data_IF_106660932032
#
_entry.id   IF_106660932032
#
_cell.length_a   1.000
_cell.length_b   1.000
_cell.length_c   1.000
_cell.angle_alpha   90.00
_cell.angle_beta   90.00
_cell.angle_gamma   90.00
#
_symmetry.space_group_name_H-M   'P 1'
#
loop_
_entity.id
_entity.type
_entity.pdbx_description
1 polymer ?
#
# COMPACT_ATOMS: atom_id res chain seq x y z
N UNK A 1 6.47 -6.98 25.39
CA UNK A 1 7.66 -5.83 24.33
C UNK A 1 6.90 -7.30 22.87
N UNK A 2 5.66 -6.77 22.38
CA UNK A 2 5.05 -7.17 20.94
C UNK A 2 6.08 -7.45 20.06
N UNK A 3 6.42 -8.49 18.97
CA UNK A 3 7.09 -8.68 18.06
C UNK A 3 7.51 -7.50 17.44
N UNK A 4 6.90 -6.85 17.11
CA UNK A 4 7.19 -5.56 16.48
C UNK A 4 8.08 -4.11 17.36
N UNK A 5 7.59 -4.10 18.73
CA UNK A 5 8.66 -3.49 19.10
C UNK A 5 10.03 -3.79 19.17
N UNK A 6 10.40 -5.07 19.53
CA UNK A 6 11.78 -5.47 19.31
C UNK A 6 12.97 -5.35 17.96
N UNK A 7 11.84 -5.22 16.86
CA UNK A 7 12.14 -5.28 15.48
C UNK A 7 12.95 -3.11 15.73
N UNK A 8 11.94 -2.65 15.97
CA UNK A 8 12.33 -1.16 16.08
C UNK A 8 13.35 -0.78 17.17
N UNK A 9 13.64 -1.87 18.17
CA UNK A 9 14.94 -1.78 18.95
C UNK A 9 15.91 -2.07 18.28
N UNK A 10 15.76 -2.96 17.37
CA UNK A 10 17.15 -3.64 16.27
C UNK A 10 17.40 -2.94 15.10
N UNK A 11 16.71 -1.57 14.55
CA UNK A 11 16.69 -1.22 13.36
C UNK A 11 18.09 -0.24 13.91
N UNK A 12 19.02 -0.26 12.86
CA UNK A 12 19.88 0.70 12.55
C UNK A 12 19.79 2.12 13.04
N UNK A 13 18.14 2.29 12.40
CA UNK A 13 17.88 3.48 12.76
C UNK A 13 17.23 4.33 14.47
N UNK A 14 17.43 3.15 15.23
CA UNK A 14 16.89 3.53 17.06
C UNK A 14 17.00 4.80 17.37
N UNK A 15 18.10 5.43 17.26
CA UNK A 15 18.64 6.78 17.58
C UNK A 15 18.36 8.16 16.61
N UNK A 16 17.74 7.44 15.60
CA UNK A 16 17.69 8.57 14.67
C UNK A 16 16.51 9.06 15.15
N UNK A 17 16.19 10.75 15.45
CA UNK A 17 15.01 11.27 15.89
C UNK A 17 13.62 10.88 14.99
N UNK A 18 13.12 10.52 15.86
CA UNK A 18 11.44 10.59 15.51
C UNK A 18 11.22 11.24 14.12
N UNK A 19 10.78 12.59 14.61
CA UNK A 19 10.85 13.68 13.53
C UNK A 19 11.40 13.35 11.96
N UNK A 20 12.25 13.02 12.22
CA UNK A 20 12.99 12.45 10.27
C UNK A 20 12.30 11.43 9.75
N UNK A 21 11.88 10.46 10.86
CA UNK A 21 11.60 9.30 10.12
C UNK A 21 9.99 9.56 9.84
N UNK A 22 9.86 10.45 10.63
CA UNK A 22 8.44 11.15 10.37
C UNK A 22 8.32 11.69 8.90
N UNK A 23 9.27 12.67 8.85
CA UNK A 23 9.24 13.38 7.59
C UNK A 23 9.90 12.66 6.10
N UNK A 24 10.11 11.51 6.63
CA UNK A 24 10.64 10.67 5.30
C UNK A 24 9.55 9.65 4.97
N UNK A 25 8.24 9.10 6.37
CA UNK A 25 7.04 8.56 5.89
C UNK A 25 6.33 9.87 4.98
N UNK A 26 6.10 11.24 5.47
CA UNK A 26 5.42 12.17 5.13
C UNK A 26 5.88 12.25 3.24
N UNK A 27 7.46 12.37 3.07
CA UNK A 27 7.47 12.45 1.39
C UNK A 27 7.30 11.00 0.71
N UNK A 28 7.24 9.98 1.38
CA UNK A 28 7.20 8.59 0.76
C UNK A 28 5.50 8.96 0.42
N UNK A 29 4.64 9.24 1.73
CA UNK A 29 3.39 9.18 1.24
C UNK A 29 3.01 9.79 0.03
N UNK A 30 3.83 11.41 0.14
CA UNK A 30 3.35 12.27 -0.85
C UNK A 30 3.66 11.50 -2.27
N UNK A 31 4.53 10.63 -2.33
CA UNK A 31 5.38 10.08 -3.57
C UNK A 31 4.46 9.66 -3.99
N UNK A 32 3.73 8.39 -2.95
CA UNK A 32 2.71 7.08 -3.67
C UNK A 32 1.23 7.77 -3.91
N UNK A 33 0.82 9.26 -3.56
CA UNK A 33 0.14 9.55 -4.42
C UNK A 33 0.81 10.40 -5.40
N UNK A 34 1.81 11.00 -5.74
CA UNK A 34 1.59 11.95 -7.07
C UNK A 34 2.40 11.33 -8.46
N UNK A 35 2.97 10.19 -7.53
CA UNK A 35 3.64 8.98 -8.33
C UNK A 35 2.75 8.60 -9.67
N UNK A 36 2.60 7.80 -11.09
CA UNK A 36 2.10 6.57 -11.86
C UNK A 36 2.28 5.92 -11.33
N UNK A 37 1.95 4.48 -11.40
CA UNK A 37 1.85 3.13 -11.25
C UNK A 37 2.86 2.90 -11.60
N UNK A 38 3.85 3.30 -12.53
CA UNK A 38 5.56 3.03 -12.38
C UNK A 38 6.72 3.12 -11.72
N UNK A 39 5.73 4.55 -11.11
CA UNK A 39 6.70 4.96 -10.38
C UNK A 39 6.34 4.20 -8.61
N UNK A 40 5.01 4.66 -8.52
CA UNK A 40 4.78 3.68 -7.28
C UNK A 40 4.99 2.58 -7.10
N UNK A 41 5.35 1.86 -8.47
CA UNK A 41 6.20 0.67 -8.10
C UNK A 41 7.34 0.19 -7.77
N UNK A 42 8.08 1.44 -8.29
CA UNK A 42 9.57 1.85 -8.15
C UNK A 42 9.75 1.94 -6.16
N UNK A 43 9.36 2.78 -5.99
CA UNK A 43 8.83 3.63 -4.73
C UNK A 43 8.30 2.00 -3.41
N UNK A 44 7.90 1.43 -3.49
CA UNK A 44 7.43 0.55 -2.63
C UNK A 44 8.86 -0.75 -2.86
N UNK A 45 9.49 -0.62 -3.75
CA UNK A 45 10.57 -1.66 -4.40
C UNK A 45 11.57 -1.34 -3.01
N UNK A 46 11.65 0.28 -3.20
CA UNK A 46 12.72 1.40 -2.21
C UNK A 46 12.56 1.21 -1.28
N UNK A 47 10.95 1.57 -0.84
CA UNK A 47 10.88 0.90 0.66
C UNK A 47 10.81 -0.37 0.98
N UNK A 48 10.71 -1.30 0.30
CA UNK A 48 11.14 -2.46 0.67
C UNK A 48 12.24 -2.64 1.10
N UNK A 49 13.57 -2.83 0.15
CA UNK A 49 14.61 -2.72 0.11
C UNK A 49 15.02 -1.84 1.57
N UNK A 50 14.73 -0.54 2.32
CA UNK A 50 15.18 0.06 2.95
C UNK A 50 14.52 -0.55 4.16
N UNK A 51 13.17 -0.75 4.38
CA UNK A 51 13.02 -1.85 5.50
C UNK A 51 13.91 -2.83 5.92
N UNK A 52 14.23 -3.88 4.40
CA UNK A 52 15.02 -4.71 5.36
C UNK A 52 16.39 -4.79 5.43
N UNK A 53 16.73 -3.30 4.67
CA UNK A 53 18.26 -3.13 5.76
C UNK A 53 18.46 -2.22 6.71
N UNK A 54 17.53 -2.00 7.25
CA UNK A 54 17.45 -1.02 8.39
C UNK A 54 16.93 -2.41 9.54
N UNK A 55 16.50 -2.88 9.46
CA UNK A 55 15.87 -3.68 10.06
C UNK A 55 16.38 -5.57 10.53
N UNK A 56 16.88 -5.67 8.94
CA UNK A 56 18.48 -6.61 8.98
C UNK A 56 17.21 -7.63 8.76
N UNK A 57 16.40 -7.78 8.42
CA UNK A 57 15.17 -8.75 8.06
C UNK A 57 15.15 -9.16 6.58
N UNK A 58 14.85 -10.60 6.40
CA UNK A 58 14.91 -11.16 4.92
C UNK A 58 13.64 -10.76 4.20
N UNK A 59 13.64 -10.33 2.74
CA UNK A 59 12.52 -9.81 2.35
C UNK A 59 11.51 -10.88 2.39
N UNK A 60 11.09 -12.26 2.30
CA UNK A 60 10.25 -13.16 2.66
C UNK A 60 9.58 -12.69 4.28
N UNK A 61 10.55 -11.82 4.87
CA UNK A 61 9.61 -11.77 6.49
C UNK A 61 8.93 -10.18 6.45
N UNK A 62 9.46 -9.64 5.49
CA UNK A 62 8.72 -8.15 5.07
C UNK A 62 7.55 -8.47 4.08
N UNK A 63 7.26 -9.40 3.18
CA UNK A 63 6.12 -9.96 2.50
C UNK A 63 5.30 -10.83 3.01
N UNK A 64 6.05 -11.14 4.27
CA UNK A 64 4.53 -11.96 4.91
C UNK A 64 3.79 -11.22 5.88
N UNK A 65 4.28 -9.53 5.92
CA UNK A 65 3.37 -8.66 6.88
C UNK A 65 3.06 -7.94 5.98
N UNK A 66 3.66 -7.78 4.34
CA UNK A 66 2.47 -7.32 3.57
C UNK A 66 1.28 -7.99 3.05
N UNK A 67 1.35 -9.04 3.70
CA UNK A 67 0.17 -10.47 3.00
C UNK A 67 -1.08 -9.92 3.79
N UNK A 68 -0.68 -8.95 4.63
CA UNK A 68 -2.52 -8.68 5.63
C UNK A 68 -3.04 -7.71 4.95
N UNK A 69 -2.44 -5.92 4.78
CA UNK A 69 -2.61 -5.51 4.13
C UNK A 69 -3.54 -5.77 2.13
N UNK A 70 -2.41 -6.47 2.00
CA UNK A 70 -2.29 -6.97 0.73
C UNK A 70 -3.93 -8.08 0.37
N UNK A 71 -4.10 -8.89 0.87
CA UNK A 71 -5.42 -9.24 1.05
C UNK A 71 -6.61 -8.58 0.99
N UNK A 72 -6.51 -7.58 2.49
CA UNK A 72 -7.73 -6.46 2.23
C UNK A 72 -7.77 -5.50 1.17
N UNK A 73 -6.54 -5.28 0.30
CA UNK A 73 -6.45 -4.34 -0.78
C UNK A 73 -7.46 -5.51 -1.78
N UNK A 74 -6.90 -6.81 -1.92
CA UNK A 74 -7.25 -7.00 -3.43
C UNK A 74 -8.95 -7.28 -3.11
N UNK A 75 -9.52 -7.24 -2.24
CA UNK A 75 -11.09 -7.11 -1.86
C UNK A 75 -11.24 -5.79 -2.39
N UNK A 76 -11.13 -5.00 -1.78
CA UNK A 76 -11.37 -3.45 -2.53
C UNK A 76 -10.64 -3.32 -3.72
N UNK A 77 -9.76 -3.80 -4.17
CA UNK A 77 -9.78 -3.70 -5.83
C UNK A 77 -10.74 -4.45 -6.64
N UNK A 78 -10.90 -5.59 -6.35
CA UNK A 78 -12.36 -6.37 -6.69
C UNK A 78 -13.25 -5.75 -6.72
N UNK A 79 -13.81 -4.89 -5.67
CA UNK A 79 -15.02 -4.23 -5.86
C UNK A 79 -14.69 -2.93 -6.34
N UNK A 80 -13.84 -2.14 -6.66
CA UNK A 80 -13.87 -1.14 -7.71
C UNK A 80 -13.80 -1.67 -9.39
N UNK A 81 -13.36 -2.97 -9.41
CA UNK A 81 -13.66 -3.79 -10.94
C UNK A 81 -14.88 -4.40 -11.22
N UNK A 82 -15.81 -4.35 -10.17
CA UNK A 82 -17.27 -4.67 -10.41
C UNK A 82 -18.02 -3.37 -10.13
N UNK A 83 -18.07 -2.32 -11.62
CA UNK A 83 -19.07 -1.56 -11.16
C UNK A 83 -20.28 -1.66 -12.12
N UNK A 84 -21.34 -0.72 -10.84
CA UNK A 84 -22.85 -1.35 -11.21
C UNK A 84 -22.84 0.16 -12.32
N UNK A 85 -23.15 0.16 -13.97
CA UNK A 85 -24.01 1.01 -14.57
C UNK A 85 -25.02 0.88 -14.86
N UNK A 86 -25.84 2.35 -15.56
CA UNK A 86 -26.97 1.91 -16.53
C UNK A 86 -26.73 2.06 -17.47
N UNK A 87 -25.58 2.59 -18.23
CA UNK A 87 -25.10 2.70 -19.88
C UNK A 87 -24.36 1.18 -20.06
N UNK A 88 -25.09 0.53 -21.11
CA UNK A 88 -24.60 -0.69 -21.67
C UNK A 88 -23.39 -0.43 -22.84
N UNK A 89 -22.89 0.75 -22.97
CA UNK A 89 -22.39 1.08 -24.21
C UNK A 89 -20.67 0.86 -23.62
N UNK A 90 -20.26 1.08 -22.37
CA UNK A 90 -19.10 1.17 -21.49
C UNK A 90 -18.52 -0.13 -20.82
N UNK A 91 -19.50 -1.25 -21.43
CA UNK A 91 -18.94 -2.64 -20.53
C UNK A 91 -18.21 -3.58 -21.65
N UNK A 92 -17.38 -4.07 -20.87
CA UNK A 92 -16.69 -4.93 -21.61
C UNK A 92 -17.35 -6.73 -21.62
N UNK A 93 -17.86 -6.66 -20.32
CA UNK A 93 -18.50 -8.17 -19.95
C UNK A 93 -19.57 -7.73 -18.76
N UNK A 94 -20.49 -8.04 -18.87
CA UNK A 94 -21.54 -7.45 -18.14
C UNK A 94 -22.69 -8.50 -18.16
N UNK A 95 -23.78 -8.65 -16.83
CA UNK A 95 -24.80 -9.29 -16.52
C UNK A 95 -26.09 -8.15 -16.73
N UNK A 96 -26.87 -8.13 -16.90
CA UNK A 96 -28.29 -7.48 -17.39
C UNK A 96 -28.80 -7.69 -15.94
N UNK A 97 -28.85 -7.09 -14.66
CA UNK A 97 -29.91 -7.17 -13.70
C UNK A 97 -31.18 -6.65 -13.65
N UNK A 98 -31.58 -6.55 -14.16
CA UNK A 98 -32.81 -5.40 -14.08
C UNK A 98 -33.05 -4.21 -15.44
N UNK A 99 -32.88 -3.16 -14.44
CA UNK A 99 -33.07 -1.71 -15.32
C UNK A 99 -31.12 -1.00 -15.21
N UNK A 100 -30.20 -2.27 -14.26
CA UNK A 100 -29.10 -1.88 -14.38
C UNK A 100 -28.17 -3.31 -14.89
N UNK A 101 -26.78 -3.02 -15.13
CA UNK A 101 -25.90 -3.57 -15.88
C UNK A 101 -24.75 -3.77 -14.65
N UNK A 102 -24.66 -4.97 -14.27
CA UNK A 102 -23.18 -5.18 -13.48
C UNK A 102 -22.21 -5.83 -14.25
N UNK A 103 -20.98 -4.95 -14.53
CA UNK A 103 -20.04 -5.82 -15.45
C UNK A 103 -18.87 -4.70 -15.42
N UNK A 104 -17.74 -5.04 -15.92
CA UNK A 104 -16.44 -4.83 -16.12
C UNK A 104 -16.22 -3.86 -17.22
N UNK A 105 -15.71 -2.59 -16.66
CA UNK A 105 -15.97 -1.29 -17.62
C UNK A 105 -14.27 -1.41 -17.77
N UNK A 106 -13.97 -0.53 -18.98
CA UNK A 106 -12.44 -0.80 -18.96
C UNK A 106 -11.96 0.53 -18.03
N UNK A 107 -12.37 1.58 -17.75
CA UNK A 107 -12.56 2.60 -16.90
C UNK A 107 -12.40 2.35 -15.95
N UNK A 108 -13.50 1.41 -14.56
CA UNK A 108 -13.17 0.70 -13.46
C UNK A 108 -11.69 -0.03 -13.51
N UNK A 109 -11.30 -1.14 -14.78
CA UNK A 109 -10.07 -1.83 -14.52
C UNK A 109 -8.75 -1.07 -14.59
N UNK A 110 -8.90 0.16 -15.58
CA UNK A 110 -7.85 1.31 -14.76
C UNK A 110 -7.45 2.47 -13.40
N UNK A 111 -8.90 2.38 -13.46
CA UNK A 111 -8.76 3.29 -11.83
C UNK A 111 -8.66 2.24 -10.95
N UNK A 112 -8.54 0.70 -10.93
CA UNK A 112 -8.89 -0.25 -10.08
C UNK A 112 -7.22 -0.72 -10.11
N UNK A 113 -6.58 -0.55 -11.25
CA UNK A 113 -5.25 -0.68 -11.25
C UNK A 113 -4.58 0.29 -10.60
N UNK A 114 -4.66 1.45 -10.71
CA UNK A 114 -4.29 2.77 -9.98
C UNK A 114 -3.91 3.31 -8.90
N UNK A 115 -5.57 2.73 -8.02
CA UNK A 115 -5.34 2.47 -7.07
C UNK A 115 -5.49 1.23 -6.18
N UNK A 116 -4.79 -0.02 -6.82
CA UNK A 116 -3.87 -0.98 -6.20
C UNK A 116 -2.50 -0.52 -6.04
N UNK A 117 -1.86 0.03 -6.97
CA UNK A 117 -0.78 0.72 -6.76
C UNK A 117 -0.34 1.65 -5.57
N UNK A 118 -0.81 2.55 -6.00
CA UNK A 118 -0.79 3.91 -4.83
C UNK A 118 -1.49 3.03 -3.29
N UNK A 119 -2.42 2.76 -3.05
CA UNK A 119 -3.05 1.81 -2.09
C UNK A 119 -1.38 1.03 -1.42
N UNK A 120 -1.10 0.22 -2.24
CA UNK A 120 0.06 -0.90 -1.66
C UNK A 120 1.31 -0.11 -1.45
N UNK A 121 1.73 1.31 -2.40
CA UNK A 121 2.85 1.82 -2.11
C UNK A 121 2.35 2.90 -0.83
N UNK A 122 1.36 3.49 -0.55
CA UNK A 122 1.13 3.92 0.88
C UNK A 122 0.82 3.07 1.95
N UNK A 123 0.62 1.60 1.98
CA UNK A 123 0.30 0.98 2.65
C UNK A 123 2.54 0.60 3.50
N UNK A 124 2.86 0.06 2.00
CA UNK A 124 4.12 0.02 2.47
C UNK A 124 5.21 1.08 3.03
N UNK A 125 4.70 2.21 2.73
CA UNK A 125 5.23 3.91 3.66
C UNK A 125 5.04 3.53 5.15
N UNK A 126 3.29 3.26 5.41
CA UNK A 126 3.14 3.33 6.75
C UNK A 126 3.66 2.30 7.62
N UNK A 127 3.42 0.71 7.08
CA UNK A 127 4.09 -0.24 7.49
C UNK A 127 5.82 0.11 8.02
N UNK A 128 6.94 0.74 6.86
CA UNK A 128 7.99 1.14 7.34
C UNK A 128 8.05 2.51 8.52
N UNK A 129 7.05 2.94 8.51
CA UNK A 129 6.96 3.92 9.70
C UNK A 129 6.27 3.64 11.09
N UNK A 130 5.52 2.56 11.26
CA UNK A 130 5.37 1.65 12.41
C UNK A 130 6.16 0.65 12.56
N UNK A 131 7.35 0.41 12.02
CA UNK A 131 8.53 -0.62 12.20
C UNK A 131 9.60 0.04 12.56
N UNK A 132 9.45 1.36 12.23
CA UNK A 132 10.96 2.21 12.80
C UNK A 132 10.70 2.99 13.71
N UNK A 133 9.26 3.50 13.68
CA UNK A 133 9.07 4.84 14.97
C UNK A 133 8.68 4.35 16.18
N UNK A 134 9.17 3.91 17.19
CA UNK A 134 8.40 3.28 18.42
C UNK A 134 7.52 4.24 18.67
N UNK A 135 6.14 3.94 19.43
CA UNK A 135 5.23 4.59 19.85
C UNK A 135 5.75 6.03 21.20
N UNK A 136 6.57 4.93 22.41
CA UNK A 136 7.01 5.94 23.30
C UNK A 136 7.96 7.73 22.73
N UNK A 137 7.80 7.51 21.98
CA UNK A 137 8.86 8.80 21.85
C UNK A 137 7.85 9.39 20.65
N UNK A 138 6.87 9.83 20.43
CA UNK A 138 5.27 10.66 20.26
C UNK A 138 4.64 11.10 21.68
N UNK A 139 5.10 11.02 22.38
CA UNK A 139 4.82 11.27 23.94
C UNK A 139 5.70 12.69 24.66
#
# INVERSE_FOLDING_TARGET
MTGLDRLSYQSRWVHVAPQRKFLLWLAMMILAFVLPPVGQGIELLIIAGLSCWLLRISLWRWCRWMAIPFGFLLVGVITIIFSISREPQMLLAGISVGPYWIGITRAGVVTANETFWRSLTALSATLWLVMNLPFPQLI
#
